data_IF_709054431121
#
_entry.id   IF_709054431121
#
_cell.length_a   1.000
_cell.length_b   1.000
_cell.length_c   1.000
_cell.angle_alpha   90.00
_cell.angle_beta   90.00
_cell.angle_gamma   90.00
#
_symmetry.space_group_name_H-M   'P 1'
#
loop_
_entity.id
_entity.type
_entity.pdbx_description
1 polymer ?
#
# COMPACT_ATOMS: atom_id res chain seq x y z
N UNK A 1 -30.79 -4.03 40.19
CA UNK A 1 -29.97 -4.65 38.46
C UNK A 1 -31.29 -4.79 37.78
N UNK A 2 -31.43 -3.93 36.63
CA UNK A 2 -32.46 -4.28 35.78
C UNK A 2 -31.74 -5.91 34.80
N UNK A 3 -33.02 -6.27 34.38
CA UNK A 3 -32.82 -8.22 33.98
C UNK A 3 -32.08 -8.17 32.71
N UNK A 4 -31.81 -9.55 32.74
CA UNK A 4 -31.19 -10.22 31.17
C UNK A 4 -31.85 -10.30 30.22
N UNK A 5 -32.62 -9.74 29.52
CA UNK A 5 -33.62 -9.79 28.22
C UNK A 5 -33.02 -9.98 27.04
N UNK A 6 -32.46 -10.65 26.96
CA UNK A 6 -31.76 -11.55 25.31
C UNK A 6 -31.04 -10.21 24.39
N UNK A 7 -30.66 -9.06 25.52
CA UNK A 7 -30.23 -7.54 24.63
C UNK A 7 -29.32 -7.69 23.81
N UNK A 8 -29.42 -7.44 22.45
CA UNK A 8 -28.89 -7.09 21.48
C UNK A 8 -28.01 -5.80 21.49
N UNK A 9 -26.54 -5.54 21.46
CA UNK A 9 -26.42 -4.10 21.69
C UNK A 9 -27.37 -3.46 20.57
N UNK A 10 -27.54 -2.43 21.23
CA UNK A 10 -28.50 -1.35 20.61
C UNK A 10 -28.20 -0.89 19.04
N UNK A 11 -28.55 -0.74 17.30
CA UNK A 11 -28.23 -0.46 16.35
C UNK A 11 -27.92 1.53 16.74
N UNK A 12 -26.86 1.78 16.29
CA UNK A 12 -26.10 3.36 16.25
C UNK A 12 -27.27 4.20 15.61
N UNK A 13 -27.94 5.39 16.54
CA UNK A 13 -28.53 6.27 14.98
C UNK A 13 -27.97 6.45 14.04
N UNK A 14 -28.91 5.93 12.52
CA UNK A 14 -28.32 6.32 11.67
C UNK A 14 -27.36 7.66 11.12
N UNK A 15 -27.94 8.96 11.66
CA UNK A 15 -26.71 10.06 11.70
C UNK A 15 -25.57 9.31 11.95
N UNK A 16 -25.39 9.00 13.22
CA UNK A 16 -24.45 8.37 14.32
C UNK A 16 -23.34 7.56 12.93
N UNK A 17 -24.01 6.72 12.66
CA UNK A 17 -23.35 5.65 11.73
C UNK A 17 -22.67 6.40 10.50
N UNK A 18 -23.23 7.57 9.65
CA UNK A 18 -22.93 8.17 9.06
C UNK A 18 -21.81 9.20 8.86
N UNK A 19 -21.64 10.04 10.20
CA UNK A 19 -20.78 10.92 11.04
C UNK A 19 -19.52 9.50 11.23
N UNK A 20 -19.57 8.86 12.07
CA UNK A 20 -18.47 8.27 11.77
C UNK A 20 -17.97 7.36 11.07
N UNK A 21 -18.64 6.70 10.09
CA UNK A 21 -17.95 6.22 8.50
C UNK A 21 -17.41 7.86 8.17
N UNK A 22 -17.44 8.61 8.06
CA UNK A 22 -16.81 9.89 7.47
C UNK A 22 -15.57 10.21 8.25
N UNK A 23 -15.84 9.97 9.61
CA UNK A 23 -14.68 10.54 10.57
C UNK A 23 -13.61 9.32 10.16
N UNK A 24 -13.83 7.74 9.98
CA UNK A 24 -13.02 6.71 9.83
C UNK A 24 -12.68 6.84 8.44
N UNK A 25 -12.75 7.34 7.35
CA UNK A 25 -12.78 7.84 6.14
C UNK A 25 -11.72 9.12 6.29
N UNK A 26 -11.48 10.07 6.95
CA UNK A 26 -11.22 10.97 6.92
C UNK A 26 -9.81 11.09 7.85
N UNK A 27 -9.90 10.00 8.35
CA UNK A 27 -8.97 9.30 9.62
C UNK A 27 -7.52 8.18 8.93
N UNK A 28 -8.42 7.31 7.83
CA UNK A 28 -7.83 6.45 6.96
C UNK A 28 -7.30 7.37 6.07
N UNK A 29 -7.52 8.09 5.31
CA UNK A 29 -6.59 9.38 3.94
C UNK A 29 -5.63 10.08 4.98
N UNK A 30 -6.08 10.43 6.00
CA UNK A 30 -4.62 11.62 7.10
C UNK A 30 -3.92 10.92 6.82
N UNK A 31 -3.67 9.25 7.02
CA UNK A 31 -2.32 8.44 7.60
C UNK A 31 -2.41 7.87 6.76
N UNK A 32 -3.09 7.58 5.58
CA UNK A 32 -2.18 7.29 4.39
C UNK A 32 -1.22 7.76 3.53
N UNK A 33 -2.26 9.09 3.30
CA UNK A 33 -0.99 10.36 2.58
C UNK A 33 0.11 10.61 3.58
N UNK A 34 0.10 10.67 4.62
CA UNK A 34 1.34 10.80 5.34
C UNK A 34 2.06 9.95 5.12
N UNK A 35 1.56 8.51 5.07
CA UNK A 35 2.87 7.01 5.01
C UNK A 35 3.02 7.36 3.53
N UNK A 36 2.07 7.93 2.27
CA UNK A 36 2.49 7.84 0.80
C UNK A 36 3.75 9.10 0.85
N UNK A 37 3.55 10.04 1.70
CA UNK A 37 4.22 11.47 1.44
C UNK A 37 5.56 11.09 2.07
N UNK A 38 5.82 10.57 3.11
CA UNK A 38 6.92 10.76 4.46
C UNK A 38 7.71 9.12 4.21
N UNK A 39 6.84 7.78 3.94
CA UNK A 39 7.49 6.81 4.23
C UNK A 39 7.75 5.78 3.68
N UNK A 40 6.31 6.35 2.21
CA UNK A 40 6.87 4.88 0.62
C UNK A 40 8.19 5.35 0.37
N UNK A 41 8.68 4.47 -0.26
CA UNK A 41 8.62 2.91 -0.44
C UNK A 41 9.16 2.10 1.39
N UNK A 42 9.20 2.91 2.31
CA UNK A 42 9.40 1.92 3.51
C UNK A 42 8.40 1.10 4.09
N UNK A 43 8.84 -0.11 5.40
CA UNK A 43 7.51 -0.49 5.84
C UNK A 43 6.44 0.11 6.49
N UNK A 44 6.63 1.31 7.36
CA UNK A 44 5.61 2.14 8.03
C UNK A 44 6.50 3.30 8.20
N UNK A 45 5.25 4.11 9.07
CA UNK A 45 5.78 5.66 9.50
C UNK A 45 5.83 5.49 10.79
N UNK A 46 6.86 6.49 11.33
CA UNK A 46 6.73 6.95 12.72
C UNK A 46 6.22 8.55 12.46
N UNK A 47 4.88 8.65 13.09
CA UNK A 47 4.41 9.88 12.71
C UNK A 47 4.41 10.78 13.63
N UNK A 48 5.29 10.95 14.72
CA UNK A 48 5.97 12.56 15.37
C UNK A 48 7.05 12.19 14.81
N UNK A 49 8.16 11.57 14.14
CA UNK A 49 9.20 12.09 13.71
C UNK A 49 8.90 11.99 11.99
N UNK A 50 7.55 11.71 11.78
CA UNK A 50 7.35 11.73 9.95
C UNK A 50 8.74 11.63 9.23
N UNK A 51 8.78 10.05 9.66
CA UNK A 51 10.23 9.42 9.06
C UNK A 51 9.78 7.91 9.01
N UNK A 52 9.55 7.41 7.68
CA UNK A 52 9.70 6.07 7.37
C UNK A 52 10.59 5.33 8.30
N UNK A 53 10.08 3.82 8.57
CA UNK A 53 10.99 2.58 9.30
C UNK A 53 10.67 1.29 8.38
N UNK A 54 11.45 0.41 9.12
CA UNK A 54 11.27 -1.15 8.45
C UNK A 54 10.17 -1.50 10.01
N UNK A 55 9.27 -2.77 9.38
CA UNK A 55 8.51 -3.34 10.14
C UNK A 55 8.85 -4.49 10.68
N UNK A 56 9.85 -4.74 11.92
CA UNK A 56 10.52 -5.39 12.37
C UNK A 56 10.62 -6.82 12.00
N UNK A 57 9.01 -7.41 11.94
CA UNK A 57 8.81 -9.01 11.77
C UNK A 57 8.57 -8.95 10.17
N UNK A 58 8.43 -8.29 9.28
CA UNK A 58 8.41 -8.66 8.07
C UNK A 58 9.63 -7.84 7.06
N UNK A 59 10.14 -6.78 7.34
CA UNK A 59 11.62 -6.21 6.71
C UNK A 59 11.32 -5.77 5.14
N UNK A 60 9.91 -6.21 4.44
CA UNK A 60 9.42 -5.96 3.09
C UNK A 60 9.75 -4.14 3.19
N UNK A 61 9.83 -3.54 1.49
CA UNK A 61 9.32 -2.57 1.39
C UNK A 61 7.77 -2.11 1.01
N UNK A 62 6.97 -1.37 1.13
CA UNK A 62 5.90 -1.16 0.94
C UNK A 62 4.43 -1.75 1.60
N UNK A 63 4.79 -2.14 2.81
CA UNK A 63 4.44 -3.19 3.58
C UNK A 63 2.59 -2.31 4.14
N UNK A 64 2.92 -1.24 4.86
CA UNK A 64 1.98 -0.42 4.59
C UNK A 64 0.92 -0.04 3.24
N UNK A 65 1.26 -0.18 2.27
CA UNK A 65 0.80 -0.25 1.35
C UNK A 65 -0.21 -1.05 0.40
N UNK A 66 0.43 -2.27 0.53
CA UNK A 66 0.25 -3.74 0.44
C UNK A 66 -0.95 -3.43 1.71
N UNK A 67 -1.03 -3.61 2.84
CA UNK A 67 -2.17 -3.76 3.90
C UNK A 67 -3.37 -2.54 3.67
N UNK A 68 -3.30 -1.68 2.64
CA UNK A 68 -4.06 -0.91 2.51
C UNK A 68 -4.77 -0.82 0.97
N UNK A 69 -4.14 -2.10 0.66
CA UNK A 69 -5.06 -1.98 -1.17
C UNK A 69 -6.69 -2.39 -0.85
N UNK A 70 -6.55 -3.24 0.20
CA UNK A 70 -8.31 -3.95 -0.11
C UNK A 70 -9.33 -2.63 0.85
N UNK A 71 -8.43 -1.62 1.45
CA UNK A 71 -9.28 -0.66 2.01
C UNK A 71 -9.72 0.36 1.48
N UNK A 72 -8.96 0.53 0.32
CA UNK A 72 -8.61 1.55 -0.70
C UNK A 72 -10.15 1.39 -1.46
N UNK A 73 -10.27 -0.24 -2.47
CA UNK A 73 -11.42 -0.39 -2.60
C UNK A 73 -12.68 -0.53 -1.84
N UNK A 74 -12.65 -0.45 -0.72
CA UNK A 74 -13.52 -1.00 0.58
C UNK A 74 -14.12 0.56 0.63
N UNK A 75 -13.22 1.62 0.66
CA UNK A 75 -13.80 3.35 0.76
C UNK A 75 -13.88 3.58 -0.73
N UNK A 76 -14.03 2.68 -1.47
CA UNK A 76 -14.65 3.06 -2.93
C UNK A 76 -13.29 4.15 -3.95
N UNK A 77 -12.24 4.10 -3.40
CA UNK A 77 -11.26 4.85 -3.71
C UNK A 77 -10.60 3.83 -5.03
N UNK A 78 -11.08 3.74 -6.21
CA UNK A 78 -10.45 2.67 -7.57
C UNK A 78 -9.33 3.20 -8.23
N UNK A 79 -9.42 4.79 -8.15
CA UNK A 79 -7.92 5.10 -9.00
C UNK A 79 -6.81 5.10 -8.22
N UNK A 80 -6.89 5.27 -6.94
CA UNK A 80 -5.94 5.37 -6.07
C UNK A 80 -5.16 4.04 -5.59
N UNK A 81 -6.24 2.94 -5.51
CA UNK A 81 -5.96 1.42 -5.55
C UNK A 81 -4.91 0.85 -6.95
N UNK A 82 -5.71 1.28 -8.06
CA UNK A 82 -4.92 0.97 -9.46
C UNK A 82 -3.51 1.85 -9.75
N UNK A 83 -3.18 3.13 -8.97
CA UNK A 83 -2.07 3.81 -9.10
C UNK A 83 -1.18 2.91 -8.09
N UNK A 84 -1.74 2.43 -6.88
CA UNK A 84 -0.81 1.80 -5.63
C UNK A 84 -0.28 0.52 -6.53
N UNK A 85 -1.50 -0.66 -7.19
CA UNK A 85 -0.81 -1.43 -7.59
C UNK A 85 0.33 -0.90 -8.67
N UNK A 86 0.00 -0.32 -9.44
CA UNK A 86 1.42 0.06 -10.30
C UNK A 86 2.63 0.43 -9.72
N UNK A 87 2.35 1.55 -8.60
CA UNK A 87 3.61 1.72 -7.87
C UNK A 87 4.31 0.59 -6.95
N UNK A 88 3.56 -0.89 -7.05
CA UNK A 88 4.39 -1.64 -6.60
C UNK A 88 5.13 -2.64 -7.27
N UNK A 89 4.32 -2.89 -8.52
CA UNK A 89 4.72 -2.95 -10.19
C UNK A 89 6.57 -2.36 -10.21
N UNK A 90 6.14 -1.54 -10.66
CA UNK A 90 7.39 -0.13 -10.64
C UNK A 90 8.43 -0.43 -9.73
N UNK A 91 8.16 -0.53 -8.41
CA UNK A 91 9.31 -0.74 -7.22
C UNK A 91 9.72 -2.44 -7.56
N UNK A 92 9.18 -3.01 -8.08
CA UNK A 92 9.33 -5.06 -8.05
C UNK A 92 10.33 -4.84 -9.28
N UNK A 93 10.01 -3.54 -10.37
CA UNK A 93 10.89 -3.45 -11.33
C UNK A 93 12.33 -2.94 -11.30
N UNK A 94 12.09 -1.63 -10.46
CA UNK A 94 13.43 -1.18 -10.26
C UNK A 94 14.13 -1.63 -9.45
N UNK A 95 13.47 -2.98 -8.35
CA UNK A 95 14.43 -3.70 -7.59
C UNK A 95 15.25 -4.78 -8.15
N UNK A 96 14.35 -5.31 -9.34
CA UNK A 96 14.79 -7.01 -10.49
C UNK A 96 16.38 -5.86 -11.10
N UNK A 97 15.98 -4.75 -11.44
CA UNK A 97 17.01 -3.74 -12.09
C UNK A 97 18.31 -3.70 -11.27
N UNK A 98 18.27 -2.89 -10.29
CA UNK A 98 19.46 -2.76 -9.19
C UNK A 98 19.97 -4.44 -8.83
N UNK A 99 18.67 -5.29 -8.83
CA UNK A 99 19.59 -6.45 -8.32
C UNK A 99 20.85 -6.96 -9.66
N UNK A 100 19.75 -6.75 -10.74
CA UNK A 100 20.45 -7.61 -11.97
C UNK A 100 22.16 -6.45 -12.59
N UNK A 101 21.69 -5.28 -12.22
CA UNK A 101 22.82 -4.62 -12.08
C UNK A 101 23.92 -5.01 -11.08
N UNK A 102 24.00 -4.98 -9.91
CA UNK A 102 24.57 -5.66 -8.98
C UNK A 102 25.44 -7.21 -9.17
N UNK A 103 24.55 -7.84 -9.52
CA UNK A 103 24.86 -9.23 -9.45
C UNK A 103 24.91 -9.40 -11.05
N UNK A 104 25.58 -9.35 -12.18
CA UNK A 104 25.21 -9.59 -13.83
C UNK A 104 25.37 -11.41 -13.73
N UNK A 105 25.99 -11.78 -13.09
CA UNK A 105 26.75 -12.92 -13.04
C UNK A 105 25.77 -14.12 -12.36
N UNK A 106 24.96 -14.14 -11.59
CA UNK A 106 24.58 -14.55 -10.90
C UNK A 106 23.12 -15.57 -11.88
N UNK A 107 23.04 -16.97 -11.86
CA UNK A 107 22.52 -17.56 -12.57
C UNK A 107 21.48 -17.78 -11.74
N UNK A 108 20.25 -17.55 -11.57
CA UNK A 108 18.83 -18.11 -11.04
C UNK A 108 17.81 -19.33 -11.85
N UNK A 109 18.72 -21.03 -11.75
CA UNK A 109 17.82 -22.20 -12.59
C UNK A 109 16.44 -21.78 -12.24
N UNK A 110 16.22 -21.58 -11.06
CA UNK A 110 14.74 -21.52 -10.21
C UNK A 110 13.87 -19.90 -10.48
N UNK A 111 14.43 -18.71 -10.94
CA UNK A 111 13.66 -17.68 -11.46
C UNK A 111 13.08 -16.86 -10.20
N UNK A 112 13.45 -17.40 -8.71
CA UNK A 112 12.68 -16.99 -7.79
C UNK A 112 14.13 -16.00 -6.86
N UNK A 113 15.26 -16.07 -6.98
CA UNK A 113 16.11 -14.99 -6.22
C UNK A 113 17.16 -14.14 -7.44
N UNK A 114 15.92 -13.80 -8.74
CA UNK A 114 16.66 -12.84 -9.30
C UNK A 114 15.90 -11.30 -9.28
N UNK A 115 16.32 -10.88 -7.93
CA UNK A 115 15.76 -9.54 -7.67
C UNK A 115 14.20 -9.78 -7.24
N UNK A 116 13.80 -8.38 -6.80
CA UNK A 116 12.05 -7.98 -7.07
C UNK A 116 12.07 -7.92 -5.42
N UNK A 117 10.58 -6.90 -5.03
CA UNK A 117 10.27 -7.55 -4.17
C UNK A 117 10.28 -8.19 -2.91
N UNK A 118 10.40 -9.07 -3.29
CA UNK A 118 10.10 -10.05 -2.26
C UNK A 118 11.38 -11.15 -1.97
N UNK A 119 12.28 -10.95 -3.34
CA UNK A 119 13.85 -11.24 -3.34
C UNK A 119 14.97 -10.91 -2.42
N UNK A 120 14.71 -10.42 -0.63
CA UNK A 120 15.19 -9.82 0.22
C UNK A 120 15.69 -11.02 1.20
N UNK A 121 17.69 -10.63 1.43
CA UNK A 121 18.08 -11.65 2.11
C UNK A 121 17.63 -11.00 3.49
N UNK A 122 16.68 -11.09 4.06
CA UNK A 122 16.50 -10.64 5.56
C UNK A 122 15.68 -11.88 5.96
N UNK A 123 15.76 -11.81 7.48
CA UNK A 123 14.94 -12.92 8.25
C UNK A 123 13.85 -12.56 8.75
N UNK A 124 12.08 -12.94 8.42
CA UNK A 124 10.80 -12.25 8.01
C UNK A 124 10.07 -13.82 8.98
N UNK A 125 9.31 -12.73 9.82
CA UNK A 125 8.53 -14.00 10.52
C UNK A 125 7.40 -14.26 9.57
N UNK A 126 7.48 -15.77 9.44
CA UNK A 126 6.09 -16.26 7.78
C UNK A 126 4.88 -15.90 8.45
N UNK A 127 4.47 -16.00 9.72
CA UNK A 127 3.18 -15.70 10.38
C UNK A 127 2.65 -14.34 10.13
N UNK A 128 3.42 -13.27 10.22
CA UNK A 128 3.28 -11.55 10.20
C UNK A 128 3.36 -11.54 8.43
N UNK A 129 3.87 -12.41 7.69
CA UNK A 129 4.53 -12.50 5.90
C UNK A 129 3.16 -12.84 5.49
N UNK A 130 2.40 -13.95 5.75
CA UNK A 130 1.35 -14.38 5.49
C UNK A 130 0.08 -13.59 5.84
N UNK A 131 -0.23 -12.93 6.28
CA UNK A 131 -1.35 -12.60 7.34
C UNK A 131 -1.52 -11.12 6.63
N UNK A 132 0.02 -10.46 6.56
CA UNK A 132 0.01 -9.26 5.45
C UNK A 132 0.32 -9.30 4.43
N UNK A 133 1.14 -9.84 3.67
CA UNK A 133 1.79 -9.73 2.53
C UNK A 133 0.71 -10.91 1.64
N UNK A 134 0.62 -11.66 2.08
CA UNK A 134 -0.09 -12.91 1.00
C UNK A 134 -1.41 -12.44 1.12
N UNK A 135 -1.74 -11.84 2.29
CA UNK A 135 -2.80 -12.05 2.89
C UNK A 135 -3.75 -10.91 2.19
N UNK A 136 -3.05 -9.13 2.30
CA UNK A 136 -3.15 -8.15 1.75
C UNK A 136 -3.24 -8.69 0.18
N UNK A 137 -2.20 -9.03 -0.45
CA UNK A 137 -2.26 -9.03 -1.75
C UNK A 137 -3.53 -10.05 -2.34
N UNK A 138 -3.78 -11.22 -1.65
CA UNK A 138 -4.99 -11.66 -2.22
C UNK A 138 -6.04 -11.38 -1.69
N UNK A 139 -6.34 -10.82 -0.71
CA UNK A 139 -7.95 -9.49 -0.82
C UNK A 139 -7.86 -8.43 -2.02
N UNK A 140 -6.68 -7.69 -1.97
CA UNK A 140 -6.78 -6.95 -2.80
C UNK A 140 -7.18 -7.50 -4.15
N UNK A 141 -7.02 -8.80 -4.85
CA UNK A 141 -6.47 -9.19 -6.03
C UNK A 141 -8.44 -9.35 -6.08
N UNK A 142 -8.78 -10.59 -4.72
CA UNK A 142 -10.33 -10.68 -5.00
C UNK A 142 -11.19 -9.57 -4.98
N UNK A 143 -11.22 -8.13 -4.07
CA UNK A 143 -11.79 -7.13 -4.34
C UNK A 143 -11.80 -6.15 -5.43
N UNK A 144 -10.61 -6.52 -6.16
CA UNK A 144 -10.21 -6.21 -7.41
C UNK A 144 -11.23 -6.85 -8.58
N UNK A 145 -11.03 -7.91 -8.67
CA UNK A 145 -11.93 -8.89 -9.16
C UNK A 145 -13.34 -8.28 -9.40
N UNK A 146 -13.94 -8.36 -7.81
CA UNK A 146 -15.48 -8.10 -7.82
C UNK A 146 -15.78 -6.73 -7.84
N UNK A 147 -14.51 -5.39 -7.73
CA UNK A 147 -15.62 -4.20 -7.80
C UNK A 147 -14.95 -3.41 -8.79
N UNK A 148 -13.36 -3.82 -9.39
CA UNK A 148 -12.68 -2.61 -10.28
C UNK A 148 -13.80 -3.03 -11.74
N UNK A 149 -13.67 -3.86 -12.28
CA UNK A 149 -13.51 -3.98 -13.80
C UNK A 149 -12.86 -3.17 -14.79
N UNK A 150 -13.68 -2.25 -15.52
CA UNK A 150 -12.87 -1.07 -16.57
C UNK A 150 -13.17 -0.01 -15.79
N UNK A 151 -13.94 0.50 -14.25
CA UNK A 151 -13.87 1.56 -13.62
C UNK A 151 -12.62 2.57 -13.94
N UNK A 152 -11.69 2.30 -13.77
CA UNK A 152 -10.45 3.12 -14.02
C UNK A 152 -9.45 3.30 -15.13
N UNK A 153 -9.92 4.63 -15.94
CA UNK A 153 -9.08 5.16 -17.01
C UNK A 153 -8.01 4.91 -16.63
N UNK A 154 -7.05 4.35 -17.93
CA UNK A 154 -5.45 4.66 -17.69
C UNK A 154 -4.59 5.68 -17.53
N UNK A 155 -5.77 6.66 -17.74
CA UNK A 155 -4.98 8.25 -17.70
C UNK A 155 -5.07 9.08 -16.55
N UNK A 156 -5.99 8.15 -15.59
CA UNK A 156 -6.41 8.45 -14.15
C UNK A 156 -5.04 7.58 -13.45
N UNK A 157 -4.63 7.08 -14.28
CA UNK A 157 -2.94 5.97 -13.79
C UNK A 157 -1.66 6.87 -13.61
N UNK A 158 -1.96 7.07 -15.13
CA UNK A 158 -0.07 7.24 -15.54
C UNK A 158 -0.18 8.60 -16.18
N UNK A 159 0.71 10.07 -15.77
CA UNK A 159 1.17 10.85 -16.29
C UNK A 159 1.48 10.71 -17.93
N UNK A 160 1.51 11.81 -18.55
CA UNK A 160 2.09 12.08 -20.04
C UNK A 160 3.47 11.37 -20.31
N UNK A 161 4.10 10.97 -19.43
CA UNK A 161 5.42 10.35 -19.26
C UNK A 161 5.08 8.85 -19.26
N UNK A 162 4.11 8.41 -18.53
CA UNK A 162 4.15 6.73 -18.36
C UNK A 162 4.40 6.38 -17.10
N UNK A 163 4.50 7.83 -15.50
CA UNK A 163 5.01 7.68 -14.55
C UNK A 163 3.50 7.28 -13.66
N UNK A 164 3.37 6.75 -13.16
CA UNK A 164 2.27 6.67 -12.21
C UNK A 164 2.39 7.90 -10.91
N UNK A 165 0.97 8.71 -11.48
CA UNK A 165 0.58 10.15 -10.88
C UNK A 165 0.64 9.53 -9.30
N UNK A 166 0.79 10.65 -8.68
CA UNK A 166 0.45 10.84 -7.24
C UNK A 166 -0.51 11.63 -6.06
N UNK A 167 -1.36 11.47 -5.63
CA UNK A 167 -2.42 11.96 -5.03
C UNK A 167 -3.62 12.05 -6.07
N UNK A 168 -4.92 12.41 -5.00
CA UNK A 168 -6.11 12.44 -5.78
C UNK A 168 -6.79 10.79 -6.41
N UNK A 169 -7.92 10.89 -5.74
CA UNK A 169 -9.25 10.04 -5.75
C UNK A 169 -10.33 10.51 -5.07
N UNK A 170 -10.19 11.46 -4.90
CA UNK A 170 -11.66 11.87 -4.79
C UNK A 170 -12.23 12.78 -5.84
N UNK A 171 -13.57 12.08 -6.18
CA UNK A 171 -14.43 13.23 -7.46
C UNK A 171 -14.00 14.46 -7.24
N UNK A 172 -13.61 15.14 -7.84
CA UNK A 172 -13.58 16.72 -8.08
C UNK A 172 -12.61 17.46 -8.21
N UNK A 173 -12.18 18.29 -9.31
CA UNK A 173 -11.07 19.22 -8.88
C UNK A 173 -9.36 18.98 -8.83
N UNK A 174 -9.10 19.38 -10.26
CA UNK A 174 -7.62 19.44 -10.47
C UNK A 174 -7.02 20.44 -9.45
N UNK A 175 -5.50 19.68 -9.41
CA UNK A 175 -4.60 20.68 -8.90
C UNK A 175 -3.25 19.77 -9.20
N UNK A 176 -2.60 19.60 -10.30
CA UNK A 176 -1.75 18.66 -10.38
C UNK A 176 -0.01 19.85 -9.80
N UNK A 177 0.18 18.86 -8.34
CA UNK A 177 1.04 19.73 -7.76
C UNK A 177 2.58 18.65 -7.47
N UNK A 178 3.34 18.66 -8.20
CA UNK A 178 4.89 18.82 -7.88
C UNK A 178 5.34 17.31 -7.48
N UNK A 179 6.30 16.73 -8.76
CA UNK A 179 7.19 15.60 -8.11
C UNK A 179 7.59 15.50 -7.60
N UNK A 180 8.22 14.65 -6.24
CA UNK A 180 9.01 14.11 -5.69
C UNK A 180 9.40 13.04 -5.93
N UNK A 181 10.93 12.74 -6.21
CA UNK A 181 11.45 11.88 -6.18
C UNK A 181 11.66 10.93 -4.69
N UNK A 182 10.83 9.65 -5.14
CA UNK A 182 11.20 8.95 -3.65
C UNK A 182 12.59 8.64 -3.28
N UNK A 183 13.06 9.02 -2.09
CA UNK A 183 14.27 9.07 -1.79
C UNK A 183 15.28 8.01 -1.93
N UNK A 184 16.33 8.01 -2.39
CA UNK A 184 16.87 6.53 -2.14
C UNK A 184 17.01 6.52 -0.97
N UNK A 185 16.54 5.09 -0.48
CA UNK A 185 17.05 4.39 0.66
C UNK A 185 18.23 3.18 0.56
N UNK A 186 19.66 4.36 0.88
CA UNK A 186 20.91 3.73 0.76
C UNK A 186 20.84 2.75 1.85
N UNK A 187 20.29 1.73 1.49
CA UNK A 187 20.95 0.50 3.11
C UNK A 187 21.95 -0.11 2.19
N UNK A 188 23.31 0.49 3.22
CA UNK A 188 24.51 -0.03 3.35
C UNK A 188 24.53 -1.73 3.63
N UNK A 189 24.46 -2.78 2.90
CA UNK A 189 24.97 -3.76 3.03
C UNK A 189 26.16 -4.00 4.23
N UNK A 190 26.16 -4.18 5.58
CA UNK A 190 26.85 -4.58 6.01
C UNK A 190 27.08 -6.02 6.55
N UNK A 191 27.80 -6.36 6.28
CA UNK A 191 29.04 -7.62 6.61
C UNK A 191 28.26 -8.46 7.23
#
# INVERSE_FOLDING_TARGET
PPESSGGAFPPLPPSLIIQNKRLIESMFYRSYDSYMYRAYPLGELKPLSCKGDTFDLVKLPALTLIDSLDTLLILGNATEFARSVERLRVLDDEMRTEWRENYPRFEDPGGLRNGGLFAVDRNVSVFETNIRVVGGLLGAHLMAEAFLGDKVPLDDVFDRDGRVKYGGGGAGGGGDGGGTTAAKAGGRAAN
#
